data_IF_391637654940
#
_entry.id   IF_391637654940
#
_cell.length_a   1.000
_cell.length_b   1.000
_cell.length_c   1.000
_cell.angle_alpha   90.00
_cell.angle_beta   90.00
_cell.angle_gamma   90.00
#
_symmetry.space_group_name_H-M   'P 1'
#
loop_
_entity.id
_entity.type
_entity.pdbx_description
1 polymer ?
#
# COMPACT_ATOMS: atom_id res chain seq x y z
N UNK A 1 9.01 0.29 -16.03
CA UNK A 1 9.42 1.38 -15.26
C UNK A 1 9.21 1.12 -13.70
N UNK A 2 10.31 2.13 -13.12
CA UNK A 2 10.55 1.61 -11.56
C UNK A 2 9.56 2.49 -10.51
N UNK A 3 8.94 2.93 -10.46
CA UNK A 3 8.14 3.75 -9.91
C UNK A 3 6.83 2.99 -9.12
N UNK A 4 6.01 1.78 -9.12
CA UNK A 4 5.93 1.08 -8.95
C UNK A 4 6.50 0.29 -8.03
N UNK A 5 7.27 -0.49 -8.07
CA UNK A 5 8.27 -1.17 -7.30
C UNK A 5 8.62 -0.48 -6.22
N UNK A 6 9.36 1.35 -6.38
CA UNK A 6 10.10 1.80 -5.20
C UNK A 6 8.76 2.47 -4.52
N UNK A 7 7.50 2.48 -4.93
CA UNK A 7 5.77 3.11 -4.02
C UNK A 7 5.60 1.99 -3.30
N UNK A 8 5.87 0.71 -3.79
CA UNK A 8 5.62 -0.44 -3.24
C UNK A 8 6.25 -0.70 -1.65
N UNK A 9 7.92 -0.43 -1.87
CA UNK A 9 8.88 -0.79 -0.96
C UNK A 9 9.04 0.30 0.02
N UNK A 10 8.45 1.55 -0.32
CA UNK A 10 7.68 2.73 0.58
C UNK A 10 6.74 2.27 1.11
N UNK A 11 5.65 2.21 0.59
CA UNK A 11 4.31 1.80 1.35
C UNK A 11 4.73 0.66 2.47
N UNK A 12 5.01 -0.80 2.10
CA UNK A 12 5.48 -1.23 2.95
C UNK A 12 6.05 -1.17 4.03
N UNK A 13 6.91 -0.33 4.02
CA UNK A 13 8.33 0.18 5.31
C UNK A 13 7.25 0.41 5.97
N UNK A 14 6.29 1.59 5.75
CA UNK A 14 5.34 2.63 6.41
C UNK A 14 4.07 1.32 7.03
N UNK A 15 4.31 -0.08 7.23
CA UNK A 15 2.88 -1.06 7.44
C UNK A 15 1.91 -0.65 6.49
N UNK A 16 1.90 -0.02 5.61
CA UNK A 16 0.75 0.00 3.96
C UNK A 16 0.51 -1.05 3.15
N UNK A 17 -0.25 -0.64 2.66
CA UNK A 17 -0.39 -2.04 1.42
C UNK A 17 -0.86 -0.91 0.07
N UNK A 18 -0.16 -1.22 -0.98
CA UNK A 18 -1.19 -1.06 -2.52
C UNK A 18 -2.18 -2.19 -2.69
N UNK A 19 -3.09 -1.55 -3.44
CA UNK A 19 -4.48 -2.44 -4.18
C UNK A 19 -4.45 -1.76 -5.37
N UNK A 20 -5.01 -2.34 -6.43
CA UNK A 20 -4.80 -1.94 -8.05
C UNK A 20 -6.11 -2.90 -8.48
N UNK A 21 -6.97 -1.86 -9.15
CA UNK A 21 -8.28 -1.86 -9.87
C UNK A 21 -8.15 -1.29 -11.69
N UNK A 22 -8.29 -2.32 -12.53
CA UNK A 22 -7.99 -2.33 -13.99
C UNK A 22 -8.76 -1.99 -14.49
N UNK A 23 -9.22 -1.39 -15.28
CA UNK A 23 -10.09 -1.79 -16.90
C UNK A 23 -9.75 -1.34 -18.09
N UNK A 24 -9.51 -2.38 -18.62
CA UNK A 24 -9.08 -1.97 -20.25
C UNK A 24 -10.22 -1.01 -20.78
N UNK A 25 -9.12 -0.31 -21.53
CA UNK A 25 -9.75 1.13 -22.36
C UNK A 25 -10.38 2.27 -21.17
N UNK A 26 -10.45 2.24 -20.04
CA UNK A 26 -10.60 3.07 -18.87
C UNK A 26 -9.29 3.32 -18.32
N UNK A 27 -8.19 2.31 -17.56
CA UNK A 27 -7.00 2.94 -16.98
C UNK A 27 -6.79 1.86 -15.63
N UNK A 28 -5.71 2.59 -14.61
CA UNK A 28 -5.99 2.01 -13.46
C UNK A 28 -5.30 2.50 -12.66
N UNK A 29 -6.55 2.50 -11.39
CA UNK A 29 -6.27 3.36 -9.97
C UNK A 29 -5.82 2.25 -9.35
N UNK A 30 -4.31 3.15 -8.77
CA UNK A 30 -3.83 2.35 -7.36
C UNK A 30 -3.82 3.27 -6.16
N UNK A 31 -4.52 2.46 -5.34
CA UNK A 31 -4.94 2.94 -4.34
C UNK A 31 -4.17 2.34 -2.77
N UNK A 32 -3.10 3.56 -2.08
CA UNK A 32 -2.40 3.12 -1.19
C UNK A 32 -3.41 3.52 0.44
N UNK A 33 -2.91 2.46 1.29
CA UNK A 33 -3.43 2.08 2.41
C UNK A 33 -2.46 2.34 3.94
N UNK A 34 -2.45 3.52 4.41
CA UNK A 34 -1.48 3.60 5.15
C UNK A 34 -1.96 3.76 6.94
N UNK A 35 -1.38 3.12 7.45
CA UNK A 35 -1.87 2.99 9.41
C UNK A 35 -1.65 4.56 9.47
N UNK A 36 -3.29 5.19 10.14
CA UNK A 36 -3.41 6.54 10.76
C UNK A 36 -1.91 6.73 11.80
N UNK A 37 -1.68 5.93 12.88
CA UNK A 37 -0.63 6.35 13.88
C UNK A 37 -0.08 4.90 13.48
N UNK A 38 1.46 5.10 14.23
CA UNK A 38 2.05 3.85 14.34
C UNK A 38 1.77 2.63 15.41
N UNK A 39 0.87 3.24 16.41
CA UNK A 39 0.68 2.51 17.20
C UNK A 39 -0.28 1.55 17.19
N UNK A 40 -1.18 1.40 15.91
CA UNK A 40 -2.16 0.54 16.11
C UNK A 40 -1.36 -0.54 15.09
N UNK A 41 0.20 -0.48 14.67
CA UNK A 41 0.27 -1.62 13.84
C UNK A 41 1.07 -3.08 15.19
N UNK A 42 1.08 -2.25 16.03
CA UNK A 42 2.18 -3.55 17.13
C UNK A 42 1.03 -4.31 17.68
N UNK A 43 -0.19 -3.82 17.60
CA UNK A 43 -1.24 -4.73 18.04
C UNK A 43 -1.85 -5.79 17.64
N UNK A 44 -1.67 -6.14 16.58
CA UNK A 44 -1.77 -7.38 15.97
C UNK A 44 -0.77 -7.99 15.72
N UNK A 45 -0.08 -7.76 15.87
CA UNK A 45 1.31 -8.82 15.17
C UNK A 45 2.13 -9.72 16.68
N UNK A 46 0.55 -9.72 17.68
CA UNK A 46 1.33 -10.55 18.08
C UNK A 46 0.35 -11.78 19.07
N UNK A 47 -0.53 -11.96 17.85
CA UNK A 47 -1.26 -13.10 18.42
C UNK A 47 -0.73 -14.21 17.37
#
# INVERSE_FOLDING_TARGET
>A
GLGLSVSLGIVERHGGKISVESEVGTGSTFTLYLPVSRERVLAEKDV
#
